data_IF_230698684269
#
_entry.id   IF_230698684269
#
_cell.length_a   1.000
_cell.length_b   1.000
_cell.length_c   1.000
_cell.angle_alpha   90.00
_cell.angle_beta   90.00
_cell.angle_gamma   90.00
#
_symmetry.space_group_name_H-M   'P 1'
#
loop_
_entity.id
_entity.type
_entity.pdbx_description
1 polymer ?
#
# COMPACT_ATOMS: atom_id res chain seq x y z
N UNK A 1 -4.11 15.10 2.58
CA UNK A 1 -4.56 13.71 2.29
C UNK A 1 -6.12 13.62 2.06
N UNK A 2 -6.77 13.11 1.43
CA UNK A 2 -8.10 13.29 0.59
C UNK A 2 -8.76 12.70 1.92
N UNK A 3 -10.09 13.33 2.34
CA UNK A 3 -11.30 12.59 3.23
C UNK A 3 -11.25 10.84 2.88
N UNK A 4 -11.35 10.37 1.48
CA UNK A 4 -11.36 9.40 1.53
C UNK A 4 -10.52 8.33 2.60
N UNK A 5 -9.14 8.66 2.29
CA UNK A 5 -7.69 8.25 2.66
C UNK A 5 -7.62 8.52 4.37
N UNK A 6 -8.36 9.78 4.65
CA UNK A 6 -8.36 9.66 6.32
C UNK A 6 -9.16 8.66 6.64
N UNK A 7 -10.36 8.73 5.97
CA UNK A 7 -11.19 7.79 6.47
C UNK A 7 -11.07 6.10 6.94
N UNK A 8 -10.21 5.90 5.45
CA UNK A 8 -9.96 4.52 5.51
C UNK A 8 -8.90 4.28 6.49
N UNK A 9 -7.59 4.89 6.56
CA UNK A 9 -6.31 4.83 7.27
C UNK A 9 -6.85 4.45 8.85
N UNK A 10 -7.88 5.39 9.49
CA UNK A 10 -8.81 5.34 10.36
C UNK A 10 -9.12 3.85 10.84
N UNK A 11 -9.85 3.51 10.25
CA UNK A 11 -10.75 2.40 10.27
C UNK A 11 -9.38 0.95 10.23
N UNK A 12 -8.40 1.26 8.94
CA UNK A 12 -7.59 0.51 8.92
C UNK A 12 -6.35 0.45 10.40
N UNK A 13 -6.31 1.64 10.90
CA UNK A 13 -5.93 1.55 11.92
C UNK A 13 -6.33 1.03 13.26
N UNK A 14 -8.24 1.23 13.26
CA UNK A 14 -8.84 0.25 14.36
C UNK A 14 -8.91 -0.81 14.00
N UNK A 15 -8.30 -2.06 13.14
CA UNK A 15 -8.85 -2.76 12.88
C UNK A 15 -10.32 -2.90 12.62
N UNK A 16 -10.90 -2.21 11.69
CA UNK A 16 -12.24 -1.80 10.95
C UNK A 16 -12.73 -2.26 9.83
N UNK A 17 -13.38 -2.82 9.37
CA UNK A 17 -13.88 -2.95 7.89
C UNK A 17 -14.47 -1.47 7.67
N UNK A 18 -14.16 -0.97 6.19
CA UNK A 18 -14.89 0.10 5.87
C UNK A 18 -14.22 0.51 4.31
N UNK A 19 -15.24 0.78 3.66
CA UNK A 19 -15.33 0.92 2.22
C UNK A 19 -15.94 2.46 1.52
N UNK A 20 -15.16 3.32 0.59
CA UNK A 20 -15.18 4.60 0.78
C UNK A 20 -15.11 4.67 -0.47
N UNK A 21 -15.77 4.60 -1.98
CA UNK A 21 -15.81 4.62 -2.92
C UNK A 21 -14.79 3.44 -3.50
N UNK A 22 -14.04 3.72 -4.50
CA UNK A 22 -13.12 2.72 -4.80
C UNK A 22 -12.05 1.95 -3.94
N UNK A 23 -12.43 2.55 -2.61
CA UNK A 23 -11.34 2.25 -1.81
C UNK A 23 -12.23 1.77 -0.59
N UNK A 24 -10.80 0.32 0.12
CA UNK A 24 -12.02 -0.58 0.86
C UNK A 24 -11.00 -1.24 2.32
N UNK A 25 -10.92 -1.43 3.29
CA UNK A 25 -10.12 -1.79 4.41
C UNK A 25 -11.59 -2.95 4.58
N UNK A 26 -10.92 -4.03 5.09
CA UNK A 26 -11.36 -5.12 5.91
C UNK A 26 -11.04 -5.35 7.45
N UNK A 27 -10.02 -4.40 7.63
CA UNK A 27 -9.49 -3.87 9.12
C UNK A 27 -7.59 -4.49 9.15
N UNK A 28 -7.71 -5.53 8.36
CA UNK A 28 -6.12 -5.84 8.28
C UNK A 28 -5.19 -5.88 6.94
N UNK A 29 -6.38 -5.40 5.87
CA UNK A 29 -5.78 -4.85 4.38
C UNK A 29 -6.59 -3.74 3.61
N UNK A 30 -6.17 -3.26 3.06
CA UNK A 30 -6.45 -1.98 2.38
C UNK A 30 -6.00 -2.11 0.56
N UNK A 31 -7.36 -2.09 -0.09
CA UNK A 31 -7.70 -2.48 -0.95
C UNK A 31 -7.96 -1.34 -1.99
N UNK A 32 -7.70 -1.00 -2.95
CA UNK A 32 -8.14 0.18 -4.09
C UNK A 32 -8.64 0.04 -5.66
N UNK A 33 -9.78 -0.43 -6.14
CA UNK A 33 -10.15 -1.35 -7.40
C UNK A 33 -9.92 -2.71 -7.48
N UNK A 34 -10.16 -3.34 -5.75
CA UNK A 34 -9.74 -4.36 -5.26
C UNK A 34 -8.48 -4.80 -5.70
N UNK A 35 -7.42 -4.58 -5.58
CA UNK A 35 -6.17 -4.62 -5.72
C UNK A 35 -5.86 -4.36 -4.00
N UNK A 36 -4.88 -5.18 -3.29
CA UNK A 36 -4.63 -4.86 -2.21
C UNK A 36 -3.31 -4.31 -2.53
N UNK A 37 -3.44 -3.05 -1.45
CA UNK A 37 -1.73 -1.83 -1.53
C UNK A 37 -1.33 -1.65 -0.24
N UNK A 38 -1.89 -1.90 1.13
CA UNK A 38 -1.34 -1.88 2.60
C UNK A 38 -2.26 -3.44 3.06
N UNK A 39 -1.19 -3.71 4.11
CA UNK A 39 -1.68 -4.98 4.94
C UNK A 39 -0.37 -5.11 6.10
N UNK A 40 -1.51 -5.26 7.11
CA UNK A 40 -0.53 -5.64 8.28
C UNK A 40 -0.59 -7.01 8.88
N UNK A 41 0.48 -7.89 9.02
CA UNK A 41 0.81 -8.56 9.36
C UNK A 41 0.31 -9.39 11.00
N UNK A 42 0.76 -10.25 11.15
CA UNK A 42 0.07 -10.67 12.71
C UNK A 42 1.50 -10.35 13.67
N UNK A 43 2.66 -9.66 13.20
CA UNK A 43 3.43 -9.09 14.22
C UNK A 43 3.82 -7.43 13.93
N UNK A 44 2.42 -7.20 13.17
CA UNK A 44 1.97 -5.33 13.56
C UNK A 44 2.77 -4.86 12.22
N UNK A 45 3.27 -5.07 11.44
CA UNK A 45 4.62 -4.46 10.63
C UNK A 45 3.40 -4.26 9.29
N UNK A 46 3.50 -3.15 8.66
CA UNK A 46 2.11 -2.78 7.79
C UNK A 46 3.63 -2.81 6.51
N UNK A 47 2.81 -3.07 5.53
CA UNK A 47 3.75 -3.55 4.46
C UNK A 47 2.46 -2.41 3.07
N UNK A 48 3.05 -1.94 2.58
CA UNK A 48 2.77 -1.69 1.15
C UNK A 48 3.18 -1.78 -0.45
N UNK A 49 2.49 -1.51 -1.55
CA UNK A 49 2.62 -1.81 -2.88
C UNK A 49 2.01 -0.81 -3.49
N UNK A 50 2.50 -0.55 -5.01
CA UNK A 50 1.77 0.01 -6.10
C UNK A 50 0.56 -1.03 -6.67
N UNK A 51 1.02 -2.00 -6.44
CA UNK A 51 0.12 -2.90 -7.04
C UNK A 51 0.42 -3.04 -8.76
N UNK A 52 1.58 -2.80 -9.23
CA UNK A 52 1.71 -2.43 -10.58
C UNK A 52 1.10 -1.26 -11.26
N UNK A 53 0.56 -0.56 -10.24
CA UNK A 53 -0.25 0.72 -10.46
C UNK A 53 0.45 2.10 -9.94
N UNK A 54 1.36 2.56 -10.95
CA UNK A 54 2.32 4.01 -10.78
C UNK A 54 1.42 4.95 -11.06
N UNK A 55 -0.08 5.20 -10.34
CA UNK A 55 -1.02 6.28 -10.42
C UNK A 55 -0.62 7.69 -9.16
N UNK A 56 -1.21 8.78 -9.71
CA UNK A 56 -0.95 9.76 -8.49
C UNK A 56 -2.30 9.36 -7.27
N UNK A 57 -3.32 8.52 -8.03
CA UNK A 57 -4.56 7.88 -7.06
C UNK A 57 -3.71 6.79 -6.11
N UNK A 58 -2.79 6.24 -6.52
CA UNK A 58 -2.45 4.73 -5.84
C UNK A 58 -1.21 5.39 -4.77
N UNK A 59 -0.43 6.39 -5.09
CA UNK A 59 0.33 6.50 -4.55
C UNK A 59 -0.14 7.85 -3.55
N UNK A 60 -1.03 8.53 -3.43
CA UNK A 60 -1.81 9.09 -2.81
C UNK A 60 -2.48 8.48 -1.52
N UNK A 61 -3.06 7.29 -2.02
CA UNK A 61 -3.64 6.23 -0.92
C UNK A 61 -2.50 5.86 -0.34
N UNK A 62 -1.89 5.19 -0.58
CA UNK A 62 -0.48 4.25 -0.13
C UNK A 62 0.35 5.37 0.94
N UNK A 63 0.75 6.72 0.52
CA UNK A 63 1.54 7.39 1.45
C UNK A 63 0.40 7.74 2.18
N UNK A 64 -0.74 8.05 2.19
CA UNK A 64 -1.50 8.64 3.24
C UNK A 64 -1.78 7.74 4.24
N UNK A 65 -1.80 6.34 4.02
CA UNK A 65 -1.72 5.26 4.84
C UNK A 65 -0.90 5.39 5.86
N UNK A 66 0.31 5.18 4.95
CA UNK A 66 1.81 4.22 5.47
C UNK A 66 2.67 5.74 5.95
N UNK A 67 2.04 6.57 5.39
CA UNK A 67 3.32 7.95 5.53
C UNK A 67 4.61 7.59 4.97
N UNK A 68 4.67 6.33 4.12
CA UNK A 68 6.02 5.94 2.59
C UNK A 68 6.11 7.05 1.89
N UNK A 69 7.02 6.94 0.99
CA UNK A 69 7.40 8.16 0.37
C UNK A 69 7.46 7.42 -1.21
N UNK A 70 6.36 7.26 -1.57
CA UNK A 70 5.99 6.49 -2.76
C UNK A 70 6.01 7.74 -3.82
N UNK A 71 6.78 8.17 -4.80
CA UNK A 71 6.65 9.63 -5.98
C UNK A 71 7.10 9.43 -7.20
N UNK A 72 7.23 9.65 -8.35
CA UNK A 72 7.23 9.06 -9.49
C UNK A 72 8.24 10.18 -10.24
N UNK A 73 9.64 9.75 -10.66
CA UNK A 73 10.43 10.76 -11.26
C UNK A 73 10.76 10.36 -12.75
N UNK A 74 10.49 10.86 -13.52
CA UNK A 74 10.69 10.40 -15.25
C UNK A 74 9.84 9.47 -15.70
N UNK A 75 8.40 9.06 -15.25
CA UNK A 75 7.39 8.35 -14.94
C UNK A 75 8.50 7.26 -14.66
N UNK A 76 8.97 6.89 -13.78
CA UNK A 76 9.11 5.59 -13.10
C UNK A 76 8.90 5.96 -11.96
N UNK A 77 8.78 4.56 -10.74
CA UNK A 77 7.83 4.50 -9.02
C UNK A 77 9.41 4.51 -8.54
N UNK A 78 9.21 5.71 -7.62
CA UNK A 78 10.68 6.16 -6.72
C UNK A 78 9.84 5.36 -5.41
N UNK A 79 10.92 5.39 -4.34
CA UNK A 79 10.39 5.30 -2.50
C UNK A 79 11.77 5.64 -2.34
N UNK A 80 11.75 6.87 -1.35
CA UNK A 80 12.73 7.52 -0.79
C UNK A 80 13.77 8.50 -2.08
N UNK A 81 13.51 8.58 -3.32
CA UNK A 81 14.76 8.81 -4.42
C UNK A 81 15.13 7.37 -4.91
N UNK A 82 14.74 6.08 -4.69
CA UNK A 82 15.57 5.15 -5.32
C UNK A 82 14.24 4.21 -6.26
N UNK A 83 14.91 3.86 -7.59
CA UNK A 83 13.43 3.79 -7.97
C UNK A 83 13.37 1.70 -7.61
N UNK A 84 11.99 1.73 -8.26
CA UNK A 84 11.23 0.47 -7.55
C UNK A 84 10.16 -0.04 -8.52
N UNK A 85 10.38 -1.36 -8.61
CA UNK A 85 8.83 -2.40 -8.92
C UNK A 85 7.54 -2.12 -8.59
N UNK A 86 7.03 -1.48 -9.40
CA UNK A 86 5.42 -0.95 -8.46
C UNK A 86 4.44 -2.06 -7.77
N UNK A 87 5.07 -3.32 -8.19
CA UNK A 87 4.02 -4.50 -8.13
C UNK A 87 5.26 -4.95 -6.73
N UNK A 88 6.43 -4.53 -6.35
CA UNK A 88 6.97 -5.19 -4.92
C UNK A 88 6.28 -4.72 -3.48
N UNK A 89 6.57 -5.28 -2.47
CA UNK A 89 5.85 -4.93 -1.69
C UNK A 89 7.14 -4.36 -0.91
N UNK A 90 6.66 -3.27 0.21
CA UNK A 90 7.77 -2.27 0.99
C UNK A 90 6.68 -2.59 2.44
N UNK A 91 7.88 -2.45 3.30
CA UNK A 91 8.15 -2.46 4.59
C UNK A 91 8.71 -1.43 5.25
N UNK A 92 7.82 -0.88 6.16
CA UNK A 92 9.11 0.85 6.58
C UNK A 92 9.55 -0.15 7.77
N UNK A 93 10.67 -0.52 8.18
CA UNK A 93 11.48 -0.92 9.41
C UNK A 93 11.62 -0.15 10.51
N UNK A 94 12.02 0.33 11.60
CA UNK A 94 11.74 1.29 12.75
C UNK A 94 13.43 1.89 12.13
N UNK A 95 13.78 1.95 11.82
CA UNK A 95 15.35 2.64 11.52
C UNK A 95 14.90 3.51 9.82
N UNK A 96 13.78 3.79 9.37
CA UNK A 96 13.04 4.15 8.31
C UNK A 96 13.90 3.71 7.11
N UNK A 97 14.59 2.78 6.97
CA UNK A 97 15.00 1.71 5.77
C UNK A 97 13.11 1.61 5.31
N UNK A 98 13.12 1.13 4.02
CA UNK A 98 12.32 0.83 3.39
C UNK A 98 12.95 -0.68 2.21
N UNK A 99 12.71 -1.70 2.87
CA UNK A 99 12.97 -2.53 2.06
C UNK A 99 12.02 -3.85 0.89
N UNK A 100 12.51 -3.83 -0.01
CA UNK A 100 11.83 -4.80 -1.16
C UNK A 100 11.19 -6.09 -0.61
N UNK A 101 10.56 -6.58 -0.71
CA UNK A 101 9.87 -8.30 -0.78
C UNK A 101 9.71 -7.95 -2.33
N UNK A 102 9.19 -9.40 -2.65
CA UNK A 102 9.01 -9.85 -4.10
C UNK A 102 7.51 -9.93 -3.65
N UNK A 103 6.59 -9.51 -4.68
CA UNK A 103 5.17 -9.79 -4.72
C UNK A 103 5.07 -11.27 -4.08
N UNK A 104 4.02 -11.70 -3.61
CA UNK A 104 3.12 -12.61 -2.71
C UNK A 104 3.03 -13.70 -4.06
N UNK A 105 3.71 -14.91 -4.16
CA UNK A 105 3.07 -15.64 -5.51
C UNK A 105 1.86 -15.39 -5.67
N UNK A 106 1.45 -15.22 -6.59
CA UNK A 106 -0.08 -15.10 -7.36
C UNK A 106 -0.33 -16.55 -6.90
N UNK A 107 -1.63 -16.43 -6.26
CA UNK A 107 -2.06 -18.24 -5.86
C UNK A 107 -2.09 -18.62 -6.89
N UNK A 108 -1.54 -19.91 -7.02
CA UNK A 108 -1.90 -21.06 -7.84
C UNK A 108 -2.73 -21.37 -7.96
N UNK A 109 -4.48 -20.85 -8.90
CA UNK A 109 -5.49 -21.19 -9.60
C UNK A 109 -4.97 -22.67 -9.70
N UNK A 110 -4.68 -23.27 -9.30
CA UNK A 110 -4.76 -25.36 -9.89
C UNK A 110 -6.39 -25.03 -10.48
N UNK A 111 -6.22 -24.80 -12.04
CA UNK A 111 -7.39 -25.89 -12.36
C UNK A 111 -7.40 -26.84 -12.32
#
# INVERSE_FOLDING_TARGET
>A
MRKVTEQIKQAFEQGESKKVGNTETDGTSVFLHGNEIVRRDASGLVFATLAGWNTPTTRERVNGITGMGFHQVNHQACLNGEPIDSSDWFVKTAQGDSQALPPPPKSLTVS
#
